data_IF_533226213723
#
_entry.id   IF_533226213723
#
_cell.length_a   1.000
_cell.length_b   1.000
_cell.length_c   1.000
_cell.angle_alpha   90.00
_cell.angle_beta   90.00
_cell.angle_gamma   90.00
#
_symmetry.space_group_name_H-M   'P 1'
#
loop_
_entity.id
_entity.type
_entity.pdbx_description
1 polymer ?
#
# COMPACT_ATOMS: atom_id res chain seq x y z
N UNK A 1 -8.47 23.63 0.36
CA UNK A 1 -8.04 22.16 -0.59
C UNK A 1 -9.32 21.26 -0.64
N UNK A 2 -9.48 20.59 -1.56
CA UNK A 2 -11.02 20.03 -1.51
C UNK A 2 -10.26 18.62 -1.46
N UNK A 3 -10.90 17.77 -0.51
CA UNK A 3 -10.82 16.22 -0.37
C UNK A 3 -11.39 15.80 -1.33
N UNK A 4 -10.59 14.84 -2.59
CA UNK A 4 -11.17 14.12 -3.25
C UNK A 4 -10.55 12.72 -3.62
N UNK A 5 -11.03 11.69 -2.38
CA UNK A 5 -10.03 10.52 -2.33
C UNK A 5 -9.86 9.78 -3.41
N UNK A 6 -11.23 9.90 -4.59
CA UNK A 6 -11.40 9.15 -5.82
C UNK A 6 -11.31 10.15 -6.56
N UNK A 7 -10.78 9.56 -7.80
CA UNK A 7 -10.97 10.40 -9.14
C UNK A 7 -12.35 11.10 -9.42
N UNK A 8 -12.89 11.91 -9.78
CA UNK A 8 -14.08 12.16 -10.28
C UNK A 8 -14.53 12.14 -11.54
N UNK A 9 -13.49 10.96 -12.38
CA UNK A 9 -13.52 10.89 -13.60
C UNK A 9 -13.39 9.18 -14.36
N UNK A 10 -12.88 8.48 -13.25
CA UNK A 10 -12.35 7.59 -13.00
C UNK A 10 -12.43 6.53 -12.11
N UNK A 11 -13.47 7.19 -10.80
CA UNK A 11 -13.43 6.85 -9.82
C UNK A 11 -12.22 5.83 -8.92
N UNK A 12 -12.79 4.83 -8.94
CA UNK A 12 -11.55 3.72 -7.92
C UNK A 12 -10.61 3.22 -8.89
N UNK A 13 -11.07 3.41 -10.48
CA UNK A 13 -10.55 2.86 -11.58
C UNK A 13 -11.36 1.85 -12.22
N UNK A 14 -10.45 0.92 -13.45
CA UNK A 14 -11.42 0.04 -13.93
C UNK A 14 -11.26 -1.70 -12.98
N UNK A 15 -12.50 -1.89 -13.41
CA UNK A 15 -13.20 -3.33 -12.46
C UNK A 15 -12.14 -4.02 -13.57
N UNK A 16 -11.63 -5.37 -12.17
CA UNK A 16 -11.00 -6.34 -12.63
C UNK A 16 -11.19 -7.55 -12.07
N UNK A 17 -12.47 -8.21 -12.89
CA UNK A 17 -13.33 -9.53 -12.35
C UNK A 17 -12.44 -10.56 -11.49
N UNK A 18 -10.81 -10.63 -12.89
CA UNK A 18 -10.05 -12.12 -11.76
C UNK A 18 -9.79 -11.52 -10.65
N UNK A 19 -9.24 -10.39 -10.28
CA UNK A 19 -9.00 -9.79 -8.74
C UNK A 19 -10.17 -9.81 -8.03
N UNK A 20 -10.94 -9.48 -8.45
CA UNK A 20 -12.24 -9.39 -7.37
C UNK A 20 -12.58 -11.13 -7.29
N UNK A 21 -12.96 -12.16 -8.34
CA UNK A 21 -12.86 -13.50 -8.10
C UNK A 21 -11.69 -13.70 -6.89
N UNK A 22 -10.60 -13.69 -6.73
CA UNK A 22 -9.58 -13.96 -6.44
C UNK A 22 -10.25 -13.70 -4.64
N UNK A 23 -10.28 -12.56 -4.26
CA UNK A 23 -10.85 -12.01 -2.89
C UNK A 23 -11.76 -12.81 -2.61
N UNK A 24 -13.14 -13.03 -3.42
CA UNK A 24 -14.23 -13.71 -2.76
C UNK A 24 -13.79 -14.97 -2.69
N UNK A 25 -13.79 -15.95 -3.47
CA UNK A 25 -13.02 -17.32 -2.98
C UNK A 25 -12.10 -17.52 -1.66
N UNK A 26 -11.40 -16.51 -1.19
CA UNK A 26 -10.25 -16.81 -0.17
C UNK A 26 -11.46 -17.07 0.77
N UNK A 27 -12.77 -16.45 1.13
CA UNK A 27 -13.55 -16.71 1.97
C UNK A 27 -13.49 -15.59 2.99
N UNK A 28 -14.44 -15.41 3.66
CA UNK A 28 -14.79 -14.53 4.61
C UNK A 28 -13.27 -14.47 5.54
N UNK A 29 -13.19 -13.72 6.21
CA UNK A 29 -12.22 -13.41 7.52
C UNK A 29 -12.48 -13.03 8.61
N UNK A 30 -12.92 -12.75 9.88
CA UNK A 30 -13.19 -12.79 10.77
C UNK A 30 -11.34 -11.91 11.19
N UNK A 31 -11.72 -10.94 12.23
CA UNK A 31 -10.58 -10.28 12.78
C UNK A 31 -9.88 -10.72 13.54
N UNK A 32 -8.47 -11.09 13.10
CA UNK A 32 -7.46 -11.90 13.52
C UNK A 32 -6.25 -12.19 12.81
N UNK A 33 -5.44 -13.22 13.06
CA UNK A 33 -4.37 -13.84 12.38
C UNK A 33 -4.55 -14.64 10.97
N UNK A 34 -4.57 -14.43 9.88
CA UNK A 34 -4.57 -14.71 8.63
C UNK A 34 -3.44 -15.22 8.01
N UNK A 35 -2.57 -16.13 7.10
CA UNK A 35 -1.64 -16.32 5.94
C UNK A 35 -2.33 -16.33 4.41
N UNK A 36 -3.00 -15.27 4.35
CA UNK A 36 -3.81 -15.51 3.44
C UNK A 36 -3.34 -13.79 2.34
N UNK A 37 -2.55 -13.91 1.27
CA UNK A 37 -2.78 -12.63 0.31
C UNK A 37 -4.14 -11.93 -0.12
N UNK A 38 -5.45 -12.40 -0.21
CA UNK A 38 -6.56 -12.18 -0.09
C UNK A 38 -7.30 -12.55 0.58
N UNK A 39 -8.79 -11.67 0.99
CA UNK A 39 -9.49 -12.03 1.88
C UNK A 39 -10.42 -10.53 1.85
N UNK A 40 -11.71 -11.03 2.57
CA UNK A 40 -12.63 -9.70 2.63
C UNK A 40 -13.36 -10.42 4.37
N UNK A 41 -14.14 -9.02 4.95
CA UNK A 41 -14.99 -9.40 5.94
C UNK A 41 -16.02 -8.90 5.93
N UNK A 42 -17.31 -8.89 6.23
CA UNK A 42 -18.63 -8.52 6.83
C UNK A 42 -18.27 -7.82 8.19
N UNK A 43 -17.60 -6.82 8.67
CA UNK A 43 -17.38 -6.69 10.15
C UNK A 43 -18.47 -6.07 10.68
N UNK A 44 -18.27 -5.71 12.20
CA UNK A 44 -18.99 -4.59 12.27
C UNK A 44 -17.94 -4.00 13.78
N UNK A 45 -18.51 -2.81 13.92
CA UNK A 45 -18.02 -2.41 15.33
C UNK A 45 -19.15 -1.91 16.07
N UNK A 46 -19.75 -1.83 17.32
CA UNK A 46 -20.56 -1.86 18.38
C UNK A 46 -20.43 -0.33 18.85
N UNK A 47 -19.32 0.37 18.74
CA UNK A 47 -19.39 1.34 18.91
C UNK A 47 -18.38 2.62 18.37
N UNK A 48 -17.85 3.86 19.00
CA UNK A 48 -16.50 4.33 18.74
C UNK A 48 -15.35 2.88 18.97
N UNK A 49 -14.44 2.64 18.32
CA UNK A 49 -13.80 2.09 18.60
C UNK A 49 -12.90 1.55 17.33
N UNK A 50 -12.05 0.12 17.42
CA UNK A 50 -10.83 -0.14 15.90
C UNK A 50 -10.97 -1.23 16.27
N UNK A 51 -10.95 -2.04 15.39
CA UNK A 51 -10.78 -3.59 14.69
C UNK A 51 -9.70 -3.63 13.78
N UNK A 52 -8.75 -4.91 13.77
CA UNK A 52 -7.62 -5.06 13.51
C UNK A 52 -7.49 -6.59 12.99
N UNK A 53 -6.80 -6.71 11.79
CA UNK A 53 -6.70 -7.91 10.92
C UNK A 53 -5.42 -7.82 10.71
N UNK A 54 -4.61 -8.80 10.71
CA UNK A 54 -3.35 -9.24 10.49
C UNK A 54 -2.93 -9.89 9.59
N UNK A 55 -2.35 -9.63 8.43
CA UNK A 55 -1.34 -10.59 7.41
C UNK A 55 -0.03 -10.35 7.38
N UNK A 56 0.42 -12.23 7.72
CA UNK A 56 1.53 -12.13 7.40
C UNK A 56 1.99 -12.63 5.67
N UNK A 57 2.55 -11.35 4.98
CA UNK A 57 2.82 -11.85 3.60
C UNK A 57 4.59 -12.95 3.23
N UNK A 58 4.25 -13.77 3.04
CA UNK A 58 5.40 -14.63 3.08
C UNK A 58 6.26 -14.15 2.11
N UNK A 59 6.44 -13.55 1.22
CA UNK A 59 6.95 -12.98 0.29
C UNK A 59 6.69 -11.69 -0.35
N UNK A 60 7.62 -10.86 -0.63
CA UNK A 60 7.07 -9.84 -1.36
C UNK A 60 6.45 -9.14 -1.98
N UNK A 61 5.44 -8.96 -2.40
CA UNK A 61 3.97 -8.51 -2.87
C UNK A 61 4.18 -7.13 -3.99
N UNK A 62 4.01 -7.30 -5.33
CA UNK A 62 4.44 -6.32 -6.57
C UNK A 62 2.88 -5.19 -5.90
N UNK A 63 1.89 -5.84 -5.47
CA UNK A 63 0.96 -4.59 -5.57
C UNK A 63 -0.02 -4.88 -4.62
N UNK A 64 -0.45 -4.53 -3.86
CA UNK A 64 -1.29 -4.75 -2.51
C UNK A 64 -2.48 -3.15 -2.92
N UNK A 65 -3.82 -3.55 -1.98
CA UNK A 65 -5.26 -3.18 -2.45
C UNK A 65 -5.57 -3.48 -1.37
N UNK A 66 -6.36 -2.35 -0.37
CA UNK A 66 -7.10 -2.48 0.77
C UNK A 66 -8.52 -1.34 0.69
N UNK A 67 -9.38 -1.78 0.36
CA UNK A 67 -10.77 -1.09 0.57
C UNK A 67 -11.32 -1.48 1.72
N UNK A 68 -12.31 -0.17 2.40
CA UNK A 68 -13.12 -0.41 3.11
C UNK A 68 -14.08 0.28 2.94
N UNK A 69 -15.16 -0.14 3.04
CA UNK A 69 -16.91 0.30 2.52
C UNK A 69 -17.63 0.59 3.70
N UNK A 70 -18.63 1.65 3.85
CA UNK A 70 -19.95 1.30 4.94
C UNK A 70 -20.44 1.90 4.52
N UNK A 71 -21.93 1.71 4.92
CA UNK A 71 -23.38 2.34 3.91
C UNK A 71 -23.34 3.63 4.87
N UNK A 72 -23.73 4.61 4.28
CA UNK A 72 -24.63 5.68 5.02
C UNK A 72 -26.14 5.05 5.42
N UNK A 73 -26.30 5.55 6.44
CA UNK A 73 -27.48 5.46 7.19
C UNK A 73 -28.59 6.82 6.60
N UNK A 74 -29.82 6.64 5.75
CA UNK A 74 -30.77 7.41 5.70
C UNK A 74 -31.91 7.23 6.85
N UNK A 75 -31.98 8.69 7.68
CA UNK A 75 -32.87 8.28 8.86
C UNK A 75 -33.92 8.74 8.50
N UNK A 76 -34.42 9.51 7.73
CA UNK A 76 -35.75 10.08 7.17
C UNK A 76 -35.81 10.45 5.38
N UNK A 77 -36.99 10.39 4.79
CA UNK A 77 -37.25 10.71 3.56
C UNK A 77 -38.59 10.58 3.25
N UNK A 78 -38.54 11.70 2.40
CA UNK A 78 -40.58 11.81 1.65
C UNK A 78 -41.10 10.45 1.34
N UNK A 79 -39.82 9.81 0.75
CA UNK A 79 -40.21 8.23 -0.09
C UNK A 79 -40.07 6.93 0.95
N UNK A 80 -39.81 7.80 2.46
CA UNK A 80 -39.47 6.49 3.57
C UNK A 80 -40.61 6.79 4.69
N UNK A 81 -40.83 8.27 5.05
CA UNK A 81 -41.65 8.16 6.22
C UNK A 81 -42.08 9.66 5.75
N UNK A 82 -42.25 10.41 4.64
CA UNK A 82 -42.83 11.65 4.73
C UNK A 82 -41.92 12.54 5.18
N UNK A 83 -40.96 12.79 5.65
CA UNK A 83 -40.56 13.73 6.30
C UNK A 83 -38.87 14.30 5.09
N UNK A 84 -38.54 15.78 5.61
CA UNK A 84 -37.39 15.64 4.47
C UNK A 84 -36.41 14.88 4.87
N UNK A 85 -35.47 15.13 3.61
CA UNK A 85 -33.98 14.23 3.74
C UNK A 85 -33.72 14.70 4.85
N UNK A 86 -33.08 13.32 5.74
CA UNK A 86 -31.56 13.67 6.74
C UNK A 86 -31.12 11.86 6.83
N UNK A 87 -29.81 12.25 6.64
CA UNK A 87 -28.73 11.27 6.86
C UNK A 87 -27.90 11.59 7.56
N UNK A 88 -27.07 10.40 8.20
CA UNK A 88 -25.45 9.99 8.27
C UNK A 88 -24.98 9.30 8.56
N UNK A 89 -23.34 9.48 7.98
CA UNK A 89 -22.51 8.92 7.76
C UNK A 89 -21.42 8.46 8.93
N UNK A 90 -20.84 7.64 8.92
CA UNK A 90 -20.13 6.94 10.37
C UNK A 90 -19.00 7.27 9.53
N UNK A 91 -17.88 8.33 10.48
CA UNK A 91 -16.31 8.62 10.10
C UNK A 91 -15.96 7.35 10.94
N UNK A 92 -15.16 6.48 8.89
CA UNK A 92 -14.86 6.02 9.40
C UNK A 92 -13.16 5.76 9.03
N UNK A 93 -11.90 5.11 9.44
CA UNK A 93 -10.73 5.18 8.91
C UNK A 93 -10.00 3.65 8.67
N UNK A 94 -9.41 3.97 7.63
CA UNK A 94 -8.45 2.65 7.49
C UNK A 94 -6.82 2.88 7.52
N UNK A 95 -5.98 2.23 8.17
CA UNK A 95 -4.81 2.35 8.72
C UNK A 95 -4.06 0.91 8.46
N UNK A 96 -2.74 1.02 7.61
CA UNK A 96 -1.93 -0.30 7.44
C UNK A 96 -0.74 -0.08 8.41
N UNK A 97 -0.35 -0.94 8.90
CA UNK A 97 0.86 -0.75 10.29
C UNK A 97 1.81 -2.02 9.58
N UNK A 98 3.24 -2.09 9.84
CA UNK A 98 3.96 -2.81 9.44
C UNK A 98 5.04 -3.17 10.67
N UNK A 99 4.80 -4.61 11.04
CA UNK A 99 5.40 -4.75 12.18
C UNK A 99 7.02 -4.91 11.82
N UNK A 100 8.04 -3.68 12.87
CA UNK A 100 9.28 -3.84 12.88
C UNK A 100 9.77 -3.93 14.66
N UNK A 101 10.46 -5.26 14.28
CA UNK A 101 11.08 -5.84 15.69
C UNK A 101 9.76 -6.13 16.48
N UNK A 102 9.54 -5.42 17.50
CA UNK A 102 8.73 -5.69 18.68
C UNK A 102 6.94 -4.71 18.13
N UNK A 103 7.62 -4.02 17.35
CA UNK A 103 6.25 -2.99 17.68
C UNK A 103 5.51 -2.96 16.00
N UNK A 104 4.42 -2.67 15.83
CA UNK A 104 3.44 -2.05 14.60
C UNK A 104 3.89 -0.58 14.20
N UNK A 105 4.51 -0.32 13.06
CA UNK A 105 4.63 1.35 12.78
C UNK A 105 3.66 1.48 11.99
N UNK A 106 3.04 2.56 11.79
CA UNK A 106 1.92 3.06 10.79
C UNK A 106 2.80 3.19 9.47
N UNK A 107 2.38 2.28 8.58
CA UNK A 107 2.85 2.46 7.09
C UNK A 107 2.22 3.14 6.14
N UNK A 108 0.73 3.47 5.96
CA UNK A 108 -0.29 4.64 5.54
C UNK A 108 -0.94 4.38 6.05
N UNK A 109 -2.32 5.44 5.58
CA UNK A 109 -3.44 5.11 6.15
C UNK A 109 -4.54 6.37 4.94
N UNK A 110 -5.53 6.29 5.35
CA UNK A 110 -6.99 6.89 4.20
C UNK A 110 -8.17 6.88 5.19
N UNK A 111 -8.49 8.51 5.63
CA UNK A 111 -8.96 9.29 6.87
C UNK A 111 -10.04 10.73 6.13
N UNK A 112 -10.23 9.97 4.65
CA UNK A 112 -11.74 11.32 4.57
C UNK A 112 -12.63 11.00 5.41
N UNK A 113 -12.87 12.35 5.39
CA UNK A 113 -14.43 12.95 6.06
C UNK A 113 -15.92 12.99 5.07
N UNK A 114 -15.22 12.52 3.93
CA UNK A 114 -16.27 13.19 2.60
C UNK A 114 -17.06 11.56 2.50
N UNK A 115 -16.71 10.93 1.88
CA UNK A 115 -16.59 9.55 1.20
C UNK A 115 -17.41 8.50 2.04
N UNK A 116 -18.06 7.30 1.71
CA UNK A 116 -18.10 6.40 2.79
C UNK A 116 -17.31 4.72 2.06
N UNK A 117 -15.97 5.78 1.93
CA UNK A 117 -14.77 4.74 1.33
C UNK A 117 -13.43 5.11 1.55
N UNK A 118 -12.74 4.08 2.22
CA UNK A 118 -11.26 4.44 2.34
C UNK A 118 -10.38 3.60 1.59
N UNK A 119 -9.58 3.55 1.05
CA UNK A 119 -8.74 3.03 0.06
C UNK A 119 -6.99 3.54 0.33
N UNK A 120 -6.89 1.97 0.09
CA UNK A 120 -5.29 1.80 0.34
C UNK A 120 -4.72 1.47 -1.37
N UNK A 121 -3.75 2.07 -1.83
CA UNK A 121 -3.30 1.43 -2.82
C UNK A 121 -1.79 1.20 -2.80
N UNK A 122 -1.10 -0.07 -2.55
CA UNK A 122 0.42 0.28 -2.25
C UNK A 122 1.20 -0.74 -3.03
N UNK A 123 2.61 -0.13 -4.14
CA UNK A 123 3.39 -1.17 -4.58
C UNK A 123 4.74 -1.82 -3.72
N UNK A 124 4.85 -2.71 -3.92
CA UNK A 124 5.90 -3.25 -3.28
C UNK A 124 6.37 -3.70 -1.81
N UNK A 125 4.86 -4.19 -1.37
CA UNK A 125 5.03 -3.94 0.14
C UNK A 125 6.26 -5.67 0.25
N UNK A 126 7.38 -5.48 1.02
CA UNK A 126 8.09 -6.29 1.61
C UNK A 126 7.38 -7.70 2.48
N UNK A 127 8.13 -8.64 2.54
CA UNK A 127 7.24 -9.69 3.02
C UNK A 127 7.66 -9.24 4.88
N UNK A 128 6.62 -9.98 5.13
CA UNK A 128 6.32 -9.78 6.81
C UNK A 128 4.76 -9.53 7.29
N UNK A 129 4.88 -8.76 9.14
CA UNK A 129 3.72 -8.90 9.30
C UNK A 129 2.71 -7.41 9.34
N UNK A 130 1.78 -7.50 8.61
CA UNK A 130 0.87 -6.07 8.75
C UNK A 130 -0.64 -6.30 9.43
N UNK A 131 -0.79 -5.06 9.93
CA UNK A 131 -2.05 -4.79 11.06
C UNK A 131 -2.71 -4.04 9.80
N UNK A 132 -3.84 -4.47 9.35
CA UNK A 132 -5.54 -3.28 8.79
C UNK A 132 -5.53 -3.31 10.04
N UNK A 133 -5.94 -1.72 10.52
CA UNK A 133 -6.97 -1.55 10.98
C UNK A 133 -8.16 -0.56 10.46
N UNK A 134 -8.72 -1.22 11.18
CA UNK A 134 -10.21 -0.36 10.82
C UNK A 134 -10.85 0.38 12.15
N UNK A 135 -11.08 2.08 11.88
CA UNK A 135 -12.01 2.39 12.95
C UNK A 135 -13.10 3.22 12.63
N UNK A 136 -13.61 3.33 13.82
CA UNK A 136 -15.21 4.23 13.24
C UNK A 136 -15.50 5.02 14.72
N UNK A 137 -16.13 6.10 14.65
CA UNK A 137 -16.68 6.85 15.71
C UNK A 137 -17.71 6.31 16.42
N UNK A 138 -18.58 5.93 15.74
CA UNK A 138 -19.61 5.06 15.95
C UNK A 138 -20.18 3.72 15.35
N UNK A 139 -20.90 3.34 15.71
CA UNK A 139 -21.13 1.53 15.82
C UNK A 139 -21.85 2.03 14.31
N UNK A 140 -20.76 0.53 13.52
CA UNK A 140 -21.07 0.85 12.41
C UNK A 140 -20.87 -0.64 11.82
N UNK A 141 -21.67 -0.88 10.59
CA UNK A 141 -21.30 -2.16 9.88
C UNK A 141 -20.31 -2.02 8.56
N UNK A 142 -19.23 -2.91 8.17
CA UNK A 142 -18.62 -2.70 7.10
C UNK A 142 -18.26 -3.59 6.31
N UNK A 143 -17.75 -3.14 4.72
CA UNK A 143 -17.53 -4.30 4.18
C UNK A 143 -15.70 -3.90 4.07
N UNK A 144 -15.29 -4.82 4.47
CA UNK A 144 -13.43 -4.34 4.16
C UNK A 144 -13.18 -5.96 3.49
N UNK A 145 -12.09 -5.94 2.39
CA UNK A 145 -11.50 -6.35 1.02
C UNK A 145 -10.07 -6.08 1.12
N UNK A 146 -9.14 -6.76 1.14
CA UNK A 146 -8.05 -7.04 0.26
C UNK A 146 -7.57 -7.83 -0.54
N UNK A 147 -6.40 -7.42 -0.89
CA UNK A 147 -5.24 -8.05 -2.18
C UNK A 147 -4.07 -7.58 -1.91
N UNK A 148 -2.76 -8.30 -1.92
CA UNK A 148 -1.71 -8.55 -2.05
C UNK A 148 -1.13 -9.19 -3.22
N UNK A 149 -0.91 -9.20 -4.48
CA UNK A 149 -0.65 -9.48 -5.75
C UNK A 149 0.97 -10.05 -5.80
N UNK A 150 1.17 -11.35 -5.29
CA UNK A 150 2.69 -11.89 -5.59
C UNK A 150 3.72 -11.41 -6.73
N UNK A 151 4.71 -11.42 -6.66
CA UNK A 151 5.64 -10.44 -7.61
C UNK A 151 6.96 -9.63 -7.06
N UNK A 152 7.62 -9.83 -8.29
CA UNK A 152 8.71 -8.90 -7.51
C UNK A 152 8.62 -7.49 -7.68
N UNK A 153 9.53 -6.62 -6.39
CA UNK A 153 9.33 -5.61 -5.97
C UNK A 153 10.45 -4.69 -7.05
N UNK A 154 10.65 -3.66 -6.91
CA UNK A 154 11.86 -2.62 -7.79
C UNK A 154 12.99 -3.59 -7.42
N UNK A 155 14.08 -3.98 -7.56
CA UNK A 155 15.41 -4.45 -7.73
C UNK A 155 16.49 -3.87 -8.66
N UNK A 156 17.38 -3.89 -7.56
CA UNK A 156 18.72 -3.37 -8.60
C UNK A 156 19.79 -4.50 -8.70
N UNK A 157 20.26 -4.78 -9.43
CA UNK A 157 21.49 -5.60 -9.95
C UNK A 157 22.98 -4.93 -10.30
N UNK A 158 23.82 -5.26 -9.78
CA UNK A 158 25.35 -4.43 -9.78
C UNK A 158 25.91 -5.54 -10.68
N UNK A 159 26.43 -5.07 -11.83
CA UNK A 159 27.45 -5.65 -13.03
C UNK A 159 29.01 -4.69 -12.78
N UNK A 160 30.19 -5.39 -12.49
CA UNK A 160 31.30 -4.68 -12.08
C UNK A 160 32.10 -4.69 -13.85
N UNK A 161 32.07 -3.94 -14.63
CA UNK A 161 33.15 -3.32 -15.48
C UNK A 161 34.40 -3.64 -15.49
N UNK A 162 35.72 -4.31 -14.75
CA UNK A 162 36.85 -3.64 -14.70
C UNK A 162 37.75 -3.13 -15.98
N UNK A 163 37.64 -4.13 -17.31
CA UNK A 163 37.89 -2.60 -18.17
C UNK A 163 37.77 -1.23 -18.56
N UNK A 164 36.52 -0.91 -17.88
CA UNK A 164 35.98 0.35 -18.38
C UNK A 164 36.18 1.16 -16.90
N UNK A 165 36.25 0.23 -16.01
CA UNK A 165 36.34 0.84 -14.61
C UNK A 165 34.87 1.33 -14.04
N UNK A 166 34.03 0.43 -14.44
CA UNK A 166 32.33 0.90 -13.75
C UNK A 166 31.92 -0.09 -13.13
N UNK A 167 30.97 0.27 -12.61
CA UNK A 167 29.72 0.18 -11.94
C UNK A 167 28.73 0.21 -12.84
N UNK A 168 27.83 -0.76 -13.16
CA UNK A 168 26.58 -1.22 -14.10
C UNK A 168 25.76 -1.44 -12.91
N UNK A 169 24.37 -0.28 -13.00
CA UNK A 169 23.56 -0.67 -12.19
C UNK A 169 22.48 -1.04 -12.76
N UNK A 170 21.65 -1.89 -13.05
CA UNK A 170 20.46 -2.36 -13.97
C UNK A 170 19.32 -2.90 -12.67
N UNK A 171 18.36 -1.53 -13.02
CA UNK A 171 17.28 -1.60 -11.90
C UNK A 171 16.07 -2.57 -13.18
N UNK A 172 15.20 -2.74 -12.38
CA UNK A 172 14.25 -4.05 -12.49
C UNK A 172 12.94 -4.03 -11.57
N UNK A 173 11.48 -4.04 -12.63
CA UNK A 173 10.34 -4.07 -11.96
C UNK A 173 10.24 -2.49 -11.38
N UNK A 174 10.41 -1.53 -11.88
CA UNK A 174 10.95 -0.40 -11.54
C UNK A 174 8.80 0.18 -11.84
N UNK A 175 8.33 0.99 -11.00
CA UNK A 175 7.56 1.42 -11.06
C UNK A 175 6.61 2.66 -11.61
N UNK A 176 6.96 2.67 -13.21
CA UNK A 176 6.33 4.16 -13.98
C UNK A 176 5.95 4.84 -12.98
N UNK A 177 6.37 6.45 -13.18
CA UNK A 177 6.05 7.59 -12.02
C UNK A 177 6.63 7.67 -11.03
N UNK A 178 6.81 6.49 -9.99
CA UNK A 178 7.67 6.51 -9.15
C UNK A 178 9.16 6.87 -9.19
N UNK A 179 9.47 7.89 -8.24
CA UNK A 179 10.97 8.45 -7.83
C UNK A 179 11.91 7.76 -7.14
N UNK A 180 13.02 7.19 -7.90
CA UNK A 180 13.83 6.10 -7.11
C UNK A 180 15.26 6.61 -6.95
N UNK A 181 16.05 6.55 -5.75
CA UNK A 181 16.75 6.71 -4.91
C UNK A 181 18.41 5.79 -5.30
N UNK A 182 19.37 5.65 -5.69
CA UNK A 182 20.56 5.05 -6.28
C UNK A 182 21.39 6.05 -4.58
N UNK A 183 21.42 4.92 -3.38
CA UNK A 183 22.20 5.38 -2.63
C UNK A 183 23.55 4.53 -2.43
N UNK A 184 24.74 4.85 -1.75
CA UNK A 184 25.83 4.40 -1.78
C UNK A 184 26.20 4.28 -0.06
N UNK A 185 26.56 3.40 0.83
CA UNK A 185 27.52 3.56 1.98
C UNK A 185 28.67 2.75 2.30
N UNK A 186 29.76 3.42 3.09
CA UNK A 186 30.42 2.65 3.58
C UNK A 186 30.49 1.76 4.67
N UNK A 187 29.66 1.95 5.43
CA UNK A 187 29.52 1.73 6.98
C UNK A 187 27.81 1.00 7.30
N UNK A 188 26.94 1.06 6.08
CA UNK A 188 25.19 0.58 6.25
C UNK A 188 24.70 1.42 7.22
N UNK A 189 25.26 2.38 7.30
CA UNK A 189 24.89 3.90 9.03
C UNK A 189 24.33 5.25 7.70
N UNK A 190 25.39 5.83 7.44
CA UNK A 190 25.53 6.75 6.26
C UNK A 190 25.01 6.55 5.36
N UNK A 191 23.96 6.81 4.54
CA UNK A 191 23.87 6.82 2.97
C UNK A 191 23.86 8.14 2.54
N UNK A 192 24.58 7.98 0.98
CA UNK A 192 24.91 9.12 0.45
C UNK A 192 24.04 9.00 -1.28
N UNK A 193 23.25 10.09 -1.67
CA UNK A 193 22.80 9.49 -2.88
C UNK A 193 23.63 10.12 -4.06
N UNK A 194 23.54 9.10 -4.92
CA UNK A 194 24.50 9.10 -6.05
C UNK A 194 23.73 9.19 -7.05
N UNK A 195 22.65 8.77 -7.74
CA UNK A 195 21.54 8.81 -8.69
C UNK A 195 20.25 9.08 -8.08
N UNK A 196 19.05 9.50 -8.74
CA UNK A 196 18.36 10.05 -8.63
C UNK A 196 17.31 10.53 -9.66
N UNK A 197 16.43 9.12 -10.27
CA UNK A 197 15.45 9.31 -11.44
C UNK A 197 14.01 9.16 -11.23
N UNK A 198 12.94 9.44 -12.27
CA UNK A 198 11.69 8.70 -12.02
C UNK A 198 11.73 7.97 -13.15
N UNK A 199 11.14 6.71 -13.04
CA UNK A 199 11.07 5.72 -13.94
C UNK A 199 9.78 6.06 -14.96
N UNK A 200 10.38 6.02 -15.96
CA UNK A 200 9.40 5.86 -17.38
C UNK A 200 8.96 5.05 -17.47
N UNK A 201 10.15 3.58 -17.56
CA UNK A 201 9.95 2.06 -17.96
C UNK A 201 10.06 1.62 -16.71
N UNK A 202 9.56 -0.11 -16.66
CA UNK A 202 10.09 -1.08 -16.06
C UNK A 202 11.39 -1.43 -15.46
N UNK A 203 12.61 -0.72 -16.06
CA UNK A 203 13.62 -1.15 -16.07
C UNK A 203 14.55 0.23 -16.64
N UNK A 204 15.59 0.04 -15.71
CA UNK A 204 16.38 1.20 -15.80
C UNK A 204 18.37 0.86 -15.86
N UNK A 205 18.94 1.64 -16.23
CA UNK A 205 20.44 1.35 -16.02
C UNK A 205 21.10 2.88 -15.79
N UNK A 206 21.98 2.81 -14.56
CA UNK A 206 23.30 3.53 -14.34
C UNK A 206 24.48 3.45 -14.22
N UNK A 207 25.06 4.33 -15.02
CA UNK A 207 26.73 3.66 -15.22
C UNK A 207 27.54 4.88 -13.69
N UNK A 208 27.83 4.23 -13.11
CA UNK A 208 29.30 5.03 -12.32
C UNK A 208 30.73 4.27 -12.62
N UNK A 209 31.38 5.69 -12.59
CA UNK A 209 32.55 5.40 -13.04
C UNK A 209 33.66 5.66 -11.60
N UNK A 210 34.37 4.96 -11.69
CA UNK A 210 35.72 4.27 -10.51
C UNK A 210 37.01 4.98 -10.61
N UNK A 211 36.91 6.49 -10.38
CA UNK A 211 38.37 6.94 -10.13
C UNK A 211 39.27 5.71 -9.24
N UNK A 212 39.29 5.52 -7.59
CA UNK A 212 40.08 4.78 -7.28
C UNK A 212 39.60 3.48 -6.93
N UNK A 213 40.21 2.48 -6.55
CA UNK A 213 39.61 1.15 -5.97
C UNK A 213 39.32 1.55 -4.57
N UNK A 214 38.27 1.96 -3.99
CA UNK A 214 37.83 2.64 -2.55
C UNK A 214 37.76 1.24 -1.72
N UNK A 215 37.21 1.32 -0.66
CA UNK A 215 37.00 0.38 0.84
C UNK A 215 35.52 -0.19 -0.07
N UNK A 216 34.94 -1.36 0.39
CA UNK A 216 34.07 -1.67 0.51
C UNK A 216 32.68 -0.72 0.56
N UNK A 217 32.25 -0.54 -0.92
CA UNK A 217 31.34 0.20 -0.41
C UNK A 217 29.52 -1.31 -0.73
N UNK A 218 28.62 -0.37 -0.41
CA UNK A 218 27.23 -1.16 0.27
C UNK A 218 25.99 0.03 -0.69
N UNK A 219 25.30 -0.61 -1.76
CA UNK A 219 24.51 0.32 -2.51
C UNK A 219 23.16 -0.22 -2.30
N UNK A 220 22.05 0.89 -2.52
CA UNK A 220 20.58 0.70 -2.08
C UNK A 220 19.71 1.01 -2.64
N UNK A 221 18.27 0.47 -3.98
CA UNK A 221 17.94 1.27 -4.08
C UNK A 221 16.32 1.81 -3.23
N UNK A 222 16.44 2.91 -3.40
CA UNK A 222 15.19 3.85 -1.93
C UNK A 222 14.74 4.06 -2.91
N UNK A 223 13.21 3.96 -2.29
CA UNK A 223 11.71 4.56 -3.02
C UNK A 223 10.75 5.02 -2.04
N UNK A 224 9.37 5.45 -2.25
CA UNK A 224 8.61 5.08 -1.22
C UNK A 224 7.54 4.15 -2.19
N UNK A 225 6.90 3.41 -1.17
CA UNK A 225 6.08 2.19 -1.58
C UNK A 225 4.63 3.21 -1.86
N UNK A 226 4.56 3.99 -1.57
CA UNK A 226 2.89 4.59 -0.99
C UNK A 226 2.57 5.50 -1.83
N UNK A 227 1.44 5.26 -2.27
CA UNK A 227 0.43 6.64 -3.83
C UNK A 227 0.83 8.05 -3.46
#
# INVERSE_FOLDING_TARGET
NKEMPIDPVLGAGKINLLKSYHILIAGEQEPGKFSTNYGWDFGSIDGSGKVSYFINLEETVKEATVSLNWNRVIRSAEWLDGNPYSESIADMKLELYRKKDNDFILYDSSDSKLDNLEHLYLRGLDKGEYEIRVSSDVATNYGLAWRAEKGKAPNINLVISPEDKSLIFYFSNLIPGKTFSLEKSSDLKKWTLIHSFKALEISEQFTEFIETQSSKSFYRLHWNPAN
#
